data_IF_333709978355
#
_entry.id   IF_333709978355
#
_cell.length_a   1.000
_cell.length_b   1.000
_cell.length_c   1.000
_cell.angle_alpha   90.00
_cell.angle_beta   90.00
_cell.angle_gamma   90.00
#
_symmetry.space_group_name_H-M   'P 1'
#
loop_
_entity.id
_entity.type
_entity.pdbx_description
1 polymer ?
#
# COMPACT_ATOMS: atom_id res chain seq x y z
N UNK A 1 -9.38 5.45 -7.41
CA UNK A 1 -8.95 6.74 -6.58
C UNK A 1 -8.97 6.04 -4.98
N UNK A 2 -8.56 6.18 -4.00
CA UNK A 2 -7.82 5.72 -2.72
C UNK A 2 -7.90 7.12 -1.81
N UNK A 3 -8.16 7.10 -0.73
CA UNK A 3 -8.32 8.11 0.61
C UNK A 3 -8.17 7.45 1.70
N UNK A 4 -7.24 8.05 2.55
CA UNK A 4 -7.22 7.64 3.49
C UNK A 4 -6.32 8.77 4.65
N UNK A 5 -6.12 8.26 5.68
CA UNK A 5 -5.06 8.51 6.77
C UNK A 5 -4.19 7.61 7.46
N UNK A 6 -2.87 8.00 7.31
CA UNK A 6 -1.98 6.75 8.81
C UNK A 6 -1.46 8.27 9.52
N UNK A 7 -1.07 7.39 10.65
CA UNK A 7 -0.98 7.93 11.97
C UNK A 7 0.34 7.56 12.55
N UNK A 8 1.58 8.55 13.01
CA UNK A 8 2.72 7.61 13.81
C UNK A 8 3.06 8.77 14.29
N UNK A 9 3.45 8.55 15.90
CA UNK A 9 4.01 9.43 16.99
C UNK A 9 3.65 10.37 16.67
N UNK A 10 2.01 11.03 16.83
CA UNK A 10 1.81 12.13 16.84
C UNK A 10 1.84 12.99 15.72
N UNK A 11 2.12 12.27 13.92
CA UNK A 11 2.26 12.68 13.12
C UNK A 11 0.75 12.05 12.43
N UNK A 12 0.21 12.92 11.65
CA UNK A 12 -0.79 12.74 10.66
C UNK A 12 -0.49 12.88 9.41
N UNK A 13 -1.26 11.93 8.54
CA UNK A 13 -0.82 12.09 7.14
C UNK A 13 -1.87 11.38 6.38
N UNK A 14 -2.74 12.81 5.92
CA UNK A 14 -3.91 12.29 4.84
C UNK A 14 -3.74 12.00 3.64
N UNK A 15 -3.98 11.15 2.85
CA UNK A 15 -3.49 11.09 1.21
C UNK A 15 -4.76 10.93 0.54
N UNK A 16 -4.22 11.33 -0.54
CA UNK A 16 -5.19 10.72 -1.76
C UNK A 16 -4.41 10.75 -2.78
N UNK A 17 -4.90 9.19 -3.76
CA UNK A 17 -4.21 8.00 -4.76
C UNK A 17 -5.32 8.07 -5.80
N UNK A 18 -4.17 8.46 -7.31
CA UNK A 18 -5.39 8.27 -8.27
C UNK A 18 -4.26 6.97 -8.75
N UNK A 19 -4.96 5.61 -9.25
CA UNK A 19 -4.25 4.84 -9.98
C UNK A 19 -5.04 4.64 -11.61
N UNK A 20 -4.39 4.41 -12.39
CA UNK A 20 -4.63 3.60 -13.63
C UNK A 20 -4.18 2.49 -14.19
N UNK A 21 -4.62 1.49 -14.15
CA UNK A 21 -4.31 0.04 -14.62
C UNK A 21 -4.68 -0.39 -15.99
N UNK A 22 -4.11 -1.50 -16.31
CA UNK A 22 -3.94 -2.04 -17.53
C UNK A 22 -3.97 -3.60 -17.65
N UNK A 23 -4.40 -4.56 -17.45
CA UNK A 23 -4.46 -5.61 -17.64
C UNK A 23 -4.76 -6.34 -19.02
N UNK A 24 -4.26 -7.57 -19.59
CA UNK A 24 -4.26 -8.49 -20.30
C UNK A 24 -4.05 -9.94 -20.02
N UNK A 25 -4.97 -10.73 -20.49
CA UNK A 25 -4.70 -11.95 -21.00
C UNK A 25 -3.49 -12.56 -21.64
N UNK A 26 -3.17 -13.44 -21.41
CA UNK A 26 -1.79 -14.06 -22.02
C UNK A 26 -2.78 -15.13 -22.60
N UNK A 27 -2.76 -15.00 -24.13
CA UNK A 27 -3.70 -16.25 -25.13
C UNK A 27 -3.21 -17.74 -24.98
N UNK A 28 -2.65 -17.83 -23.80
CA UNK A 28 -2.17 -19.38 -23.69
C UNK A 28 -3.54 -20.17 -22.78
N UNK A 29 -3.47 -21.41 -23.05
CA UNK A 29 -4.51 -22.36 -22.15
C UNK A 29 -4.23 -22.48 -21.15
N UNK A 30 -3.59 -21.49 -19.89
CA UNK A 30 -3.53 -21.47 -18.66
C UNK A 30 -3.91 -19.41 -18.28
N UNK A 31 -5.04 -19.39 -17.16
CA UNK A 31 -5.40 -18.21 -17.19
C UNK A 31 -4.36 -16.95 -16.66
N UNK A 32 -3.59 -16.67 -17.39
CA UNK A 32 -2.41 -15.79 -16.74
C UNK A 32 -2.44 -14.07 -17.20
N UNK A 33 -2.65 -13.83 -16.54
CA UNK A 33 -2.95 -12.08 -16.78
C UNK A 33 -1.60 -11.34 -16.73
N UNK A 34 -1.13 -10.53 -17.08
CA UNK A 34 -0.49 -9.19 -16.73
C UNK A 34 -0.63 -8.06 -17.17
N UNK A 35 -0.07 -7.17 -16.74
CA UNK A 35 -0.55 -5.84 -16.80
C UNK A 35 0.56 -4.54 -15.89
N UNK A 36 -0.55 -3.46 -15.97
CA UNK A 36 1.07 -2.64 -15.61
C UNK A 36 -0.18 -1.37 -14.81
N UNK A 37 0.37 -0.79 -13.85
CA UNK A 37 -0.18 0.49 -13.39
C UNK A 37 0.55 1.95 -12.90
N UNK A 38 -0.38 3.15 -13.58
CA UNK A 38 0.48 4.19 -13.02
C UNK A 38 -0.47 4.79 -11.67
N UNK A 39 0.02 5.01 -10.94
CA UNK A 39 0.12 6.01 -9.62
C UNK A 39 0.41 7.32 -9.23
N UNK A 40 -0.41 8.07 -8.92
CA UNK A 40 -0.03 9.40 -8.54
C UNK A 40 -0.86 9.80 -6.98
N UNK A 41 -0.14 10.21 -5.59
CA UNK A 41 -0.02 10.01 -4.39
C UNK A 41 -0.11 11.21 -4.29
N UNK A 42 -1.23 12.13 -3.55
CA UNK A 42 -0.81 13.23 -2.84
C UNK A 42 -1.00 13.53 -1.41
N UNK A 43 -0.11 13.73 -0.34
CA UNK A 43 -0.48 13.38 0.84
C UNK A 43 -0.32 15.50 1.59
N UNK A 44 -0.61 15.31 2.36
CA UNK A 44 -0.64 16.26 4.08
C UNK A 44 -0.32 15.60 5.06
N UNK A 45 0.84 16.39 5.74
CA UNK A 45 1.38 15.84 7.09
C UNK A 45 0.85 16.90 7.66
N UNK A 46 0.33 16.44 9.02
CA UNK A 46 0.30 17.31 9.89
C UNK A 46 0.94 16.91 11.52
N UNK A 47 2.14 17.81 11.64
CA UNK A 47 3.27 17.75 13.12
C UNK A 47 2.23 18.74 14.03
N UNK A 48 2.94 17.93 15.51
CA UNK A 48 2.44 19.00 16.71
C UNK A 48 3.08 20.38 16.36
N UNK A 49 4.34 20.63 15.57
CA UNK A 49 5.15 22.21 15.63
C UNK A 49 5.38 22.12 13.89
N UNK A 50 4.15 21.62 13.14
CA UNK A 50 3.94 21.97 11.78
C UNK A 50 3.48 21.55 10.83
N UNK A 51 3.79 21.41 9.60
CA UNK A 51 3.26 20.41 7.85
C UNK A 51 4.22 20.48 7.53
N UNK A 52 3.88 19.32 6.68
CA UNK A 52 4.43 18.74 5.64
C UNK A 52 3.39 18.20 4.20
N UNK A 53 3.94 18.51 3.23
CA UNK A 53 3.61 17.63 1.99
C UNK A 53 4.32 16.25 1.34
N UNK A 54 3.54 15.28 0.98
CA UNK A 54 4.59 14.02 0.17
C UNK A 54 3.57 14.31 -1.10
N UNK A 55 4.14 13.72 -2.24
CA UNK A 55 3.58 13.64 -3.26
C UNK A 55 4.42 11.87 -4.01
N UNK A 56 4.03 11.21 -4.39
CA UNK A 56 4.47 9.73 -4.89
C UNK A 56 3.81 9.47 -6.07
N UNK A 57 4.72 8.89 -7.05
CA UNK A 57 4.75 8.67 -8.74
C UNK A 57 5.22 7.49 -8.58
N UNK A 58 4.14 6.18 -9.49
CA UNK A 58 5.03 4.73 -9.16
C UNK A 58 4.49 4.61 -10.57
N UNK A 59 5.19 3.13 -10.51
CA UNK A 59 4.89 2.73 -11.58
C UNK A 59 4.86 1.23 -11.14
N UNK A 60 3.92 0.07 -11.46
CA UNK A 60 3.70 -1.61 -10.75
C UNK A 60 3.48 -2.28 -12.25
N UNK A 61 4.00 -3.21 -12.28
CA UNK A 61 4.09 -4.24 -13.36
C UNK A 61 3.55 -5.38 -12.35
N UNK A 62 2.52 -5.91 -13.21
CA UNK A 62 2.07 -7.67 -12.28
C UNK A 62 1.76 -8.88 -13.34
N UNK A 63 1.82 -9.95 -12.84
CA UNK A 63 1.28 -11.00 -13.47
C UNK A 63 0.71 -12.00 -12.38
N UNK A 64 -0.42 -12.27 -12.85
CA UNK A 64 -1.29 -12.89 -12.25
C UNK A 64 -1.75 -14.56 -13.11
N UNK A 65 -2.00 -15.41 -12.15
CA UNK A 65 -2.10 -16.66 -12.38
C UNK A 65 -3.47 -17.06 -11.61
N UNK A 66 -4.12 -16.99 -12.08
CA UNK A 66 -5.99 -17.63 -11.73
C UNK A 66 -6.03 -19.50 -12.70
N UNK A 67 -6.31 -20.50 -11.64
CA UNK A 67 -7.05 -21.66 -11.73
C UNK A 67 -8.52 -21.56 -11.83
N UNK A 68 -9.14 -22.45 -12.90
CA UNK A 68 -10.11 -23.04 -12.47
C UNK A 68 -10.60 -23.37 -11.20
N UNK A 69 -10.09 -23.87 -10.12
CA UNK A 69 -10.05 -24.61 -9.13
C UNK A 69 -10.13 -23.53 -8.02
N UNK A 70 -10.27 -22.46 -8.15
CA UNK A 70 -10.01 -21.23 -7.42
C UNK A 70 -8.50 -21.25 -6.61
N UNK A 71 -7.48 -21.37 -6.98
CA UNK A 71 -6.11 -21.50 -6.92
C UNK A 71 -5.83 -19.65 -7.33
N UNK A 72 -4.92 -19.25 -6.87
CA UNK A 72 -4.47 -17.72 -7.36
C UNK A 72 -2.79 -17.58 -6.63
N UNK A 73 -2.49 -16.96 -7.86
CA UNK A 73 -0.99 -16.43 -7.88
C UNK A 73 -1.13 -15.18 -8.35
N UNK A 74 -0.24 -14.37 -7.45
CA UNK A 74 0.51 -12.65 -7.97
C UNK A 74 1.42 -12.71 -7.42
N UNK A 75 2.03 -12.14 -8.97
CA UNK A 75 3.89 -11.43 -8.53
C UNK A 75 3.72 -10.00 -8.78
N UNK A 76 4.07 -8.65 -8.17
CA UNK A 76 3.97 -7.54 -8.39
C UNK A 76 5.61 -7.01 -8.03
N UNK A 77 5.63 -5.96 -8.99
CA UNK A 77 6.86 -5.07 -9.13
C UNK A 77 7.06 -3.97 -9.16
N UNK A 78 7.10 -2.91 -8.09
CA UNK A 78 6.99 -1.78 -7.73
C UNK A 78 7.98 -0.87 -8.00
N UNK A 79 8.32 0.65 -8.78
CA UNK A 79 8.82 1.66 -8.46
C UNK A 79 8.07 2.65 -8.26
N UNK A 80 8.72 3.41 -7.05
CA UNK A 80 7.92 5.03 -7.46
C UNK A 80 9.19 5.82 -6.97
N UNK A 81 8.86 7.10 -7.22
CA UNK A 81 9.59 8.58 -6.63
C UNK A 81 8.93 9.26 -6.01
N UNK A 82 9.30 9.49 -4.60
CA UNK A 82 8.83 10.86 -2.81
C UNK A 82 9.44 11.62 -3.66
N UNK A 83 8.76 12.53 -2.99
CA UNK A 83 9.19 14.05 -2.98
C UNK A 83 8.49 14.57 -1.29
N UNK A 84 9.07 15.00 -0.34
CA UNK A 84 8.71 14.97 0.78
C UNK A 84 8.79 16.68 0.90
N UNK A 85 8.75 17.18 1.60
CA UNK A 85 8.52 18.86 2.14
C UNK A 85 8.20 18.49 3.68
N UNK A 86 8.47 19.26 4.54
CA UNK A 86 8.28 19.79 5.46
C UNK A 86 8.61 21.16 5.64
N UNK A 87 7.50 21.94 6.66
CA UNK A 87 8.14 23.42 6.93
C UNK A 87 7.62 23.32 9.15
N UNK A 88 8.32 23.20 9.69
CA UNK A 88 8.60 23.16 11.29
C UNK A 88 8.96 24.49 11.59
N UNK A 89 8.38 24.58 13.07
CA UNK A 89 9.03 25.67 13.49
C UNK A 89 10.51 26.06 14.21
N UNK A 90 11.38 25.14 14.01
CA UNK A 90 12.75 25.12 14.17
C UNK A 90 13.12 24.61 12.58
N UNK A 91 12.77 24.30 11.32
CA UNK A 91 13.67 23.76 10.25
C UNK A 91 12.37 23.26 9.05
N UNK A 92 12.77 23.93 7.94
CA UNK A 92 12.30 23.35 6.64
C UNK A 92 13.60 22.62 5.62
N UNK A 93 12.47 21.89 5.06
CA UNK A 93 13.02 21.26 4.34
C UNK A 93 12.47 20.35 3.26
N UNK A 94 13.28 19.80 1.91
CA UNK A 94 12.43 18.99 0.63
C UNK A 94 13.40 18.19 0.12
N UNK A 95 13.06 16.80 0.30
CA UNK A 95 14.14 15.73 -0.18
C UNK A 95 13.21 15.21 -0.97
N UNK A 96 13.86 14.28 -1.59
CA UNK A 96 13.27 12.96 -2.73
C UNK A 96 13.96 12.07 -2.36
N UNK A 97 13.28 10.88 -2.62
CA UNK A 97 13.53 9.67 -2.29
C UNK A 97 13.05 8.56 -3.80
N UNK A 98 13.74 7.63 -3.79
CA UNK A 98 12.89 6.66 -4.08
C UNK A 98 12.52 5.33 -3.65
N UNK A 99 11.58 4.57 -3.83
CA UNK A 99 11.23 2.80 -3.59
C UNK A 99 11.52 1.90 -4.41
N UNK A 100 11.53 0.95 -3.97
CA UNK A 100 11.28 -0.45 -4.98
C UNK A 100 10.82 -1.31 -4.12
N UNK A 101 9.76 -1.78 -4.34
CA UNK A 101 9.06 -2.96 -4.08
C UNK A 101 8.48 -4.41 -5.02
N UNK A 102 8.69 -5.56 -4.38
CA UNK A 102 8.43 -6.76 -5.01
C UNK A 102 7.34 -7.75 -4.05
N UNK A 103 6.29 -7.78 -4.30
CA UNK A 103 5.18 -8.82 -3.41
C UNK A 103 5.10 -10.14 -4.98
N UNK A 104 4.56 -11.22 -3.77
CA UNK A 104 4.10 -12.21 -4.05
C UNK A 104 3.18 -12.43 -2.95
N UNK A 105 1.78 -12.85 -3.84
CA UNK A 105 0.37 -13.19 -2.90
C UNK A 105 -0.16 -14.65 -3.62
N UNK A 106 -0.09 -15.74 -2.69
CA UNK A 106 -0.91 -17.07 -3.03
C UNK A 106 -2.41 -16.84 -2.43
N UNK A 107 -3.71 -17.74 -2.69
CA UNK A 107 -4.51 -17.74 -2.34
C UNK A 107 -5.43 -18.64 -2.69
N UNK A 108 -6.21 -19.47 -2.23
CA UNK A 108 -7.32 -20.08 -2.88
C UNK A 108 -8.78 -19.88 -2.11
N UNK A 109 -9.39 -19.58 -3.33
CA UNK A 109 -11.17 -19.80 -2.88
C UNK A 109 -11.56 -20.98 -2.91
N UNK A 110 -12.56 -20.77 -2.07
CA UNK A 110 -13.48 -22.52 -1.14
C UNK A 110 -14.45 -21.80 -1.51
N UNK A 111 -15.51 -21.94 -2.87
CA UNK A 111 -16.87 -21.96 -2.49
C UNK A 111 -17.69 -22.71 -1.50
N UNK A 112 -18.80 -21.74 -0.87
CA UNK A 112 -19.77 -22.44 0.32
C UNK A 112 -21.07 -22.61 0.08
N UNK A 113 -22.23 -23.61 0.39
CA UNK A 113 -23.22 -23.47 0.09
C UNK A 113 -23.66 -22.14 0.41
N UNK A 114 -24.93 -21.69 -0.34
CA UNK A 114 -25.41 -20.38 -0.05
C UNK A 114 -24.88 -19.07 -0.63
N UNK A 115 -24.21 -19.43 -1.89
CA UNK A 115 -23.34 -18.73 -2.44
C UNK A 115 -22.39 -17.72 -1.55
N UNK A 116 -21.64 -18.42 -0.50
CA UNK A 116 -20.75 -17.64 0.29
C UNK A 116 -19.38 -18.33 -0.14
N UNK A 117 -18.74 -17.62 -0.14
CA UNK A 117 -16.54 -18.36 0.17
C UNK A 117 -15.85 -17.76 0.97
N UNK A 118 -14.86 -18.36 1.44
CA UNK A 118 -13.72 -18.46 2.01
C UNK A 118 -12.33 -18.39 1.17
N UNK A 119 -11.67 -17.48 1.21
CA UNK A 119 -10.47 -16.94 0.31
C UNK A 119 -9.00 -17.32 1.61
N UNK A 120 -8.46 -18.22 2.03
CA UNK A 120 -7.11 -18.06 2.96
C UNK A 120 -6.15 -17.50 1.61
N UNK A 121 -5.13 -16.40 2.10
CA UNK A 121 -4.25 -15.84 1.63
C UNK A 121 -3.31 -15.71 2.31
N UNK A 122 -1.67 -15.96 1.77
CA UNK A 122 -0.45 -15.71 2.19
C UNK A 122 0.06 -14.61 1.60
N UNK A 123 0.79 -13.73 1.54
CA UNK A 123 2.09 -13.21 1.06
C UNK A 123 3.17 -12.48 1.72
N UNK A 124 4.11 -11.89 0.96
CA UNK A 124 5.46 -11.84 0.88
C UNK A 124 5.82 -10.79 0.17
N UNK A 125 5.95 -9.78 1.07
CA UNK A 125 6.86 -8.55 0.51
C UNK A 125 7.84 -7.99 0.80
N UNK A 126 8.56 -7.42 0.02
CA UNK A 126 10.02 -6.82 0.20
C UNK A 126 9.82 -5.02 -0.48
N UNK A 127 10.27 -4.82 0.24
CA UNK A 127 10.51 -3.17 -0.01
C UNK A 127 11.44 -2.54 0.44
N UNK A 128 12.55 -1.48 -0.61
CA UNK A 128 13.50 -0.69 -0.39
C UNK A 128 13.34 0.57 -0.79
N UNK A 129 13.34 1.28 0.79
CA UNK A 129 13.15 2.89 0.20
C UNK A 129 14.67 3.71 0.56
N UNK A 130 15.60 4.18 -0.75
CA UNK A 130 16.68 4.17 -0.48
C UNK A 130 17.19 5.79 0.46
N UNK A 131 17.98 5.74 0.66
CA UNK A 131 18.40 6.61 1.57
C UNK A 131 18.69 8.15 0.86
N UNK A 132 18.55 9.18 1.13
CA UNK A 132 18.78 10.62 1.11
C UNK A 132 19.61 11.27 1.77
N UNK A 133 20.37 12.23 1.29
CA UNK A 133 21.62 13.49 1.99
C UNK A 133 20.48 14.85 1.68
N UNK A 134 19.89 15.84 2.25
CA UNK A 134 19.80 16.93 2.19
C UNK A 134 20.41 18.11 3.16
N UNK A 135 19.83 18.95 2.70
CA UNK A 135 20.05 20.13 3.87
C UNK A 135 18.93 20.39 3.84
N UNK A 136 18.23 20.80 5.44
CA UNK A 136 17.59 21.03 6.49
C UNK A 136 17.68 22.79 6.77
N UNK A 137 16.65 23.77 6.53
CA UNK A 137 17.28 24.96 7.19
C UNK A 137 16.54 25.34 8.09
N UNK A 138 17.49 25.42 9.38
CA UNK A 138 16.81 25.45 10.65
C UNK A 138 17.08 27.16 10.98
N UNK A 139 16.79 27.58 12.65
CA UNK A 139 16.36 28.61 12.71
C UNK A 139 18.19 29.20 12.94
N UNK A 140 18.71 28.50 13.28
CA UNK A 140 20.19 28.65 13.28
C UNK A 140 20.98 28.83 12.31
N UNK A 141 20.79 27.99 11.03
CA UNK A 141 21.88 27.90 9.56
C UNK A 141 21.16 26.65 8.90
N UNK A 142 22.02 26.54 8.18
CA UNK A 142 21.33 25.18 7.37
C UNK A 142 22.41 24.00 8.02
N UNK A 143 21.64 22.83 8.18
CA UNK A 143 22.20 21.87 8.74
C UNK A 143 21.98 20.51 7.79
N UNK A 144 22.84 19.54 7.59
CA UNK A 144 22.79 18.87 6.63
C UNK A 144 22.04 17.57 7.61
N UNK A 145 21.48 16.83 6.91
CA UNK A 145 21.01 15.06 7.30
C UNK A 145 21.23 14.09 6.40
N UNK A 146 21.82 13.79 6.68
CA UNK A 146 21.81 11.87 6.56
C UNK A 146 21.35 11.02 6.58
N UNK A 147 20.40 10.30 5.47
CA UNK A 147 19.34 9.40 5.95
C UNK A 147 19.40 8.24 5.21
N UNK A 148 19.98 7.01 6.20
CA UNK A 148 19.69 5.98 5.76
C UNK A 148 18.43 4.94 5.06
N UNK A 149 18.65 4.45 3.89
CA UNK A 149 17.95 3.47 3.51
C UNK A 149 16.88 2.92 4.53
N UNK A 150 15.66 2.36 4.25
CA UNK A 150 14.92 1.69 4.90
C UNK A 150 14.50 0.16 4.27
N UNK A 151 14.64 -1.09 4.70
CA UNK A 151 14.18 -2.17 4.58
C UNK A 151 12.97 -2.73 4.69
N UNK A 152 12.18 -3.11 4.69
CA UNK A 152 10.71 -4.26 4.80
C UNK A 152 10.66 -5.29 4.31
N UNK A 153 10.42 -6.13 5.21
CA UNK A 153 9.85 -7.69 4.63
C UNK A 153 8.67 -7.94 5.70
N UNK A 154 7.73 -7.96 4.92
CA UNK A 154 6.53 -8.23 5.37
C UNK A 154 6.02 -9.17 5.21
N UNK A 155 5.86 -10.32 6.24
CA UNK A 155 5.12 -11.63 5.76
C UNK A 155 3.44 -11.63 6.02
N UNK A 156 2.80 -11.64 5.18
CA UNK A 156 1.45 -11.73 5.22
C UNK A 156 0.47 -13.18 5.91
N UNK A 157 -0.61 -12.85 6.94
CA UNK A 157 -1.55 -14.31 6.32
C UNK A 157 -2.73 -14.11 6.75
N UNK A 158 -3.96 -14.75 5.62
CA UNK A 158 -5.21 -13.84 6.72
C UNK A 158 -6.28 -14.39 5.56
N UNK A 159 -7.10 -14.02 5.76
CA UNK A 159 -8.45 -14.83 4.66
C UNK A 159 -9.22 -13.61 4.42
N UNK A 160 -10.06 -13.94 3.48
CA UNK A 160 -11.34 -13.20 2.88
C UNK A 160 -12.49 -13.86 2.67
N UNK A 161 -13.35 -13.76 3.38
CA UNK A 161 -14.97 -14.15 3.43
C UNK A 161 -16.22 -13.43 3.33
N UNK A 162 -16.82 -14.04 2.26
CA UNK A 162 -17.91 -13.23 1.74
C UNK A 162 -19.00 -13.88 1.01
N UNK A 163 -19.41 -13.23 0.40
CA UNK A 163 -21.04 -13.46 -0.55
C UNK A 163 -21.21 -13.04 -1.62
N UNK A 164 -21.50 -13.60 -2.60
CA UNK A 164 -21.92 -13.46 -4.06
C UNK A 164 -23.21 -13.41 -4.33
N UNK A 165 -23.93 -12.66 -4.99
CA UNK A 165 -25.59 -12.89 -5.61
C UNK A 165 -25.37 -13.81 -6.31
N UNK A 166 -26.49 -14.64 -6.82
CA UNK A 166 -27.20 -15.02 -7.50
C UNK A 166 -26.71 -13.98 -8.95
N UNK A 167 -25.90 -15.19 -9.96
CA UNK A 167 -25.67 -14.50 -10.79
C UNK A 167 -24.43 -13.65 -10.82
N UNK A 168 -23.32 -13.69 -10.31
CA UNK A 168 -22.52 -12.49 -9.74
C UNK A 168 -22.39 -10.86 -10.01
N UNK A 169 -23.80 -10.71 -10.15
CA UNK A 169 -24.37 -9.63 -9.88
C UNK A 169 -23.66 -8.47 -9.23
N UNK A 170 -23.78 -8.88 -8.05
CA UNK A 170 -22.80 -8.29 -6.87
C UNK A 170 -22.06 -9.10 -5.91
N UNK A 171 -21.08 -8.89 -4.72
CA UNK A 171 -20.56 -9.03 -3.90
C UNK A 171 -20.17 -8.50 -2.85
N UNK A 172 -20.51 -8.73 -1.61
CA UNK A 172 -19.40 -8.19 -0.60
C UNK A 172 -18.53 -9.13 0.41
N UNK A 173 -17.65 -8.50 0.72
CA UNK A 173 -16.71 -9.55 1.84
C UNK A 173 -15.94 -8.81 3.17
N UNK A 174 -15.86 -9.60 3.84
CA UNK A 174 -15.07 -9.17 4.72
C UNK A 174 -13.11 -9.32 4.60
N UNK A 175 -12.75 -8.90 5.13
CA UNK A 175 -10.76 -9.73 5.02
C UNK A 175 -10.60 -9.05 6.90
N UNK A 176 -9.06 -10.18 6.72
CA UNK A 176 -8.91 -9.85 8.27
C UNK A 176 -7.27 -10.76 7.85
N UNK A 177 -6.56 -9.87 8.50
CA UNK A 177 -4.67 -10.43 7.63
C UNK A 177 -4.39 -9.84 9.11
N UNK A 178 -2.85 -11.00 9.54
CA UNK A 178 -2.23 -10.42 9.96
C UNK A 178 -0.97 -10.33 9.41
N UNK A 179 0.31 -9.29 9.80
CA UNK A 179 1.86 -9.07 9.08
C UNK A 179 2.02 -8.58 9.71
N UNK A 180 3.82 -9.00 9.56
CA UNK A 180 4.76 -8.64 10.49
C UNK A 180 5.70 -8.62 9.19
N UNK A 181 6.61 -7.83 9.89
CA UNK A 181 7.77 -6.85 9.09
C UNK A 181 9.33 -7.28 10.13
N UNK A 182 10.37 -7.70 9.32
CA UNK A 182 10.97 -8.48 9.62
C UNK A 182 12.08 -7.98 9.93
N UNK A 183 12.22 -6.21 9.41
CA UNK A 183 13.06 -5.18 8.56
C UNK A 183 12.27 -4.49 9.12
N UNK A 184 12.57 -3.39 9.05
CA UNK A 184 11.90 -1.62 9.04
C UNK A 184 13.07 -1.04 10.08
N UNK A 185 13.80 -1.20 10.22
CA UNK A 185 14.98 -0.41 11.09
C UNK A 185 15.74 1.10 10.04
N UNK A 186 16.03 1.94 10.60
CA UNK A 186 17.04 3.13 9.68
C UNK A 186 17.45 3.74 10.39
N UNK A 187 18.55 4.65 10.01
CA UNK A 187 19.14 6.01 11.04
C UNK A 187 18.77 7.04 10.05
N UNK A 188 18.82 8.04 10.87
CA UNK A 188 19.08 9.34 10.40
C UNK A 188 19.93 10.31 11.13
N UNK A 189 20.76 10.52 10.63
CA UNK A 189 21.88 11.46 11.47
C UNK A 189 21.59 12.90 10.83
N UNK A 190 21.49 13.57 12.17
CA UNK A 190 21.37 15.16 12.06
C UNK A 190 23.48 15.67 12.12
N UNK A 191 23.89 15.95 11.09
CA UNK A 191 25.31 16.05 11.35
C UNK A 191 25.47 17.32 12.37
N UNK A 192 26.61 16.64 13.17
CA UNK A 192 27.03 17.34 14.59
C UNK A 192 26.04 18.41 15.67
N UNK A 193 25.07 17.09 15.20
CA UNK A 193 24.19 17.74 16.50
C UNK A 193 23.35 15.66 16.83
N UNK A 194 22.65 14.89 16.29
CA UNK A 194 22.70 13.45 17.04
C UNK A 194 22.36 12.84 15.77
N UNK A 195 22.36 11.69 16.29
CA UNK A 195 21.88 10.39 15.10
C UNK A 195 20.40 9.77 16.06
N UNK A 196 19.50 9.64 15.49
CA UNK A 196 18.20 8.83 15.49
C UNK A 196 18.10 7.87 15.20
N UNK A 197 18.24 6.69 15.90
CA UNK A 197 17.66 5.09 15.43
C UNK A 197 16.47 4.97 15.43
N UNK A 198 15.17 4.76 14.24
CA UNK A 198 13.65 4.04 13.75
C UNK A 198 13.70 2.88 13.70
N UNK A 199 13.17 2.30 14.23
CA UNK A 199 12.73 1.00 13.84
C UNK A 199 11.00 0.56 13.67
N UNK A 200 10.29 0.48 12.82
CA UNK A 200 9.15 0.61 11.81
C UNK A 200 8.67 -0.89 11.81
N UNK A 201 9.48 -2.22 12.25
CA UNK A 201 9.44 -3.02 12.20
C UNK A 201 8.13 -3.84 12.97
N UNK A 202 8.21 -4.91 13.43
CA UNK A 202 7.26 -5.38 13.79
C UNK A 202 5.36 -6.13 13.74
N UNK A 203 4.76 -6.41 14.15
CA UNK A 203 3.03 -6.91 13.74
C UNK A 203 2.14 -5.92 13.76
N UNK A 204 0.98 -5.94 12.74
CA UNK A 204 0.01 -5.57 12.30
C UNK A 204 -1.61 -6.25 11.98
N UNK A 205 -2.38 -5.74 11.96
CA UNK A 205 -3.48 -6.27 12.06
C UNK A 205 -4.58 -5.65 11.06
N UNK A 206 -4.81 -6.04 9.76
CA UNK A 206 -5.48 -5.33 8.72
C UNK A 206 -7.04 -6.12 8.92
N UNK A 207 -8.06 -5.10 8.92
CA UNK A 207 -9.44 -5.57 8.96
C UNK A 207 -9.96 -4.78 7.94
N UNK A 208 -11.05 -5.39 6.87
CA UNK A 208 -11.29 -4.58 5.98
C UNK A 208 -12.76 -4.98 5.59
N UNK A 209 -13.74 -4.60 4.74
CA UNK A 209 -14.79 -4.61 4.17
C UNK A 209 -14.56 -4.11 2.50
N UNK A 210 -15.78 -4.90 2.19
CA UNK A 210 -15.56 -4.83 0.21
C UNK A 210 -16.33 -4.99 -0.58
N UNK A 211 -16.97 -4.25 -1.26
CA UNK A 211 -18.55 -4.26 -1.88
C UNK A 211 -18.03 -4.17 -3.42
N UNK A 212 -18.88 -5.32 -4.52
CA UNK A 212 -18.27 -5.14 -6.05
C UNK A 212 -19.85 -5.06 -6.67
N UNK A 213 -19.87 -4.57 -8.01
CA UNK A 213 -21.21 -4.80 -8.29
C UNK A 213 -20.79 -4.63 -10.06
N UNK A 214 -21.48 -5.91 -10.77
CA UNK A 214 -21.28 -5.87 -12.46
C UNK A 214 -22.44 -4.70 -12.72
N UNK A 215 -22.13 -3.82 -13.22
CA UNK A 215 -23.35 -2.76 -13.39
C UNK A 215 -23.45 -3.23 -15.38
N UNK A 216 -22.72 -3.77 -15.86
CA UNK A 216 -23.17 -4.54 -17.00
C UNK A 216 -21.88 -5.96 -17.57
N UNK A 217 -21.95 -6.65 -18.38
CA UNK A 217 -20.79 -8.03 -18.96
C UNK A 217 -19.43 -6.78 -18.87
N UNK A 218 -19.24 -5.50 -19.65
CA UNK A 218 -17.91 -5.20 -19.46
C UNK A 218 -17.45 -4.14 -18.48
N UNK A 219 -18.33 -3.67 -17.18
CA UNK A 219 -18.27 -2.74 -16.59
C UNK A 219 -18.59 -3.30 -14.77
N UNK A 220 -17.33 -3.48 -13.86
CA UNK A 220 -17.25 -3.64 -12.63
C UNK A 220 -17.11 -2.04 -12.24
N UNK A 221 -17.97 -2.22 -11.18
CA UNK A 221 -17.53 -1.10 -10.24
C UNK A 221 -17.06 -2.11 -8.52
N UNK A 222 -16.31 -0.95 -7.59
CA UNK A 222 -15.79 -1.76 -6.45
C UNK A 222 -15.58 -0.71 -5.77
N UNK A 223 -15.85 -1.13 -4.22
CA UNK A 223 -15.87 -0.18 -2.83
C UNK A 223 -15.13 -0.89 -2.20
N UNK A 224 -14.28 -0.44 -1.15
CA UNK A 224 -13.44 -1.58 -0.77
C UNK A 224 -13.15 -0.40 0.93
N UNK A 225 -13.16 -0.67 2.23
CA UNK A 225 -12.88 0.04 3.33
C UNK A 225 -11.76 -0.73 3.67
N UNK A 226 -10.74 -0.42 4.63
CA UNK A 226 -9.38 -0.58 5.61
C UNK A 226 -9.71 -0.24 6.55
N UNK A 227 -9.39 -0.78 7.96
CA UNK A 227 -8.34 -0.13 8.82
C UNK A 227 -7.44 -1.48 9.20
N UNK A 228 -6.33 -0.63 9.74
CA UNK A 228 -5.34 -1.38 10.14
C UNK A 228 -4.80 -0.44 11.64
N UNK A 229 -3.98 -1.16 12.74
CA UNK A 229 -3.41 -1.34 13.64
C UNK A 229 -2.46 -2.20 14.81
N UNK A 230 -2.25 -1.80 15.37
CA UNK A 230 -1.48 -2.42 16.06
C UNK A 230 0.11 -2.77 15.88
N UNK A 231 0.46 -1.51 14.95
CA UNK A 231 2.17 -1.36 14.94
C UNK A 231 2.51 0.01 15.03
N UNK A 232 3.65 0.18 14.49
CA UNK A 232 3.99 1.43 15.00
C UNK A 232 3.50 2.59 13.94
N UNK A 233 2.84 2.19 12.72
CA UNK A 233 1.88 3.19 11.74
C UNK A 233 0.33 2.54 12.08
N UNK A 234 -0.58 3.37 12.48
CA UNK A 234 -1.99 3.44 12.16
C UNK A 234 -2.40 3.58 10.88
N UNK A 235 -3.75 2.90 10.51
CA UNK A 235 -4.43 3.50 9.58
C UNK A 235 -5.56 3.57 10.06
N UNK A 236 -6.05 4.43 10.26
CA UNK A 236 -7.38 4.68 11.06
C UNK A 236 -8.37 4.50 9.58
N UNK A 237 -8.32 4.86 8.77
CA UNK A 237 -9.00 4.22 7.65
C UNK A 237 -8.72 4.47 6.16
N UNK A 238 -8.78 3.79 5.21
CA UNK A 238 -8.94 3.45 3.90
C UNK A 238 -9.88 3.64 2.65
N UNK A 239 -9.92 4.56 2.51
CA UNK A 239 -11.44 4.22 1.22
C UNK A 239 -10.71 4.01 -0.22
N UNK A 240 -11.09 3.04 -0.69
CA UNK A 240 -11.10 3.01 -2.38
C UNK A 240 -11.72 2.58 -3.20
N UNK A 241 -12.11 3.31 -3.99
CA UNK A 241 -13.06 3.10 -5.38
C UNK A 241 -12.97 2.97 -6.39
N UNK A 242 -13.11 2.00 -7.46
CA UNK A 242 -12.56 2.05 -8.91
C UNK A 242 -14.05 1.42 -9.49
N UNK A 243 -13.52 0.95 -10.92
CA UNK A 243 -13.85 1.03 -11.86
C UNK A 243 -13.20 -0.39 -12.73
N UNK A 244 -13.57 -1.18 -13.81
CA UNK A 244 -12.76 -2.21 -14.05
C UNK A 244 -13.71 -1.95 -15.61
N UNK A 245 -13.05 -2.24 -16.84
CA UNK A 245 -13.87 -2.24 -18.12
C UNK A 245 -13.18 -3.04 -18.52
N UNK A 246 -13.94 -4.35 -18.89
CA UNK A 246 -13.48 -5.50 -20.06
C UNK A 246 -13.86 -5.45 -21.57
N UNK A 247 -12.69 -5.73 -22.04
CA UNK A 247 -13.18 -5.54 -23.68
C UNK A 247 -13.09 -6.74 -24.10
#
# INVERSE_FOLDING_TARGET
MTGGRSEYNGIDNDYTTFQFDYDHKLGLSEDVWVGGAFSYTNGDTDHEVGSGDNRVFAFTGCATWLRDNGAYLDVTLRYGTLRNSFDLVSAKGTFNTQALSAAVEASHRFELPANTFVEPALGLTYSHIFGEDYVSNAAEGAVAIEQDGIDSAVARAGFRAGFACPNNMAGVYLRAFYNYDFAGETTTRVVGYKTIDQDFGGSWYELGLGANVNISESLRAWADFKHITGGEIDTPFRVSVGMRYSV
#
